data_IF_751268562206
#
_entry.id   IF_751268562206
#
_cell.length_a   1.000
_cell.length_b   1.000
_cell.length_c   1.000
_cell.angle_alpha   90.00
_cell.angle_beta   90.00
_cell.angle_gamma   90.00
#
_symmetry.space_group_name_H-M   'P 1'
#
loop_
_entity.id
_entity.type
_entity.pdbx_description
1 polymer ?
#
# COMPACT_ATOMS: atom_id res chain seq x y z
N UNK A 1 -10.71 -17.49 5.96
CA UNK A 1 -9.27 -16.74 5.12
C UNK A 1 -9.60 -15.18 5.78
N UNK A 2 -8.21 -14.81 6.30
CA UNK A 2 -8.57 -13.41 6.41
C UNK A 2 -8.21 -12.34 5.13
N UNK A 3 -8.64 -11.99 4.65
CA UNK A 3 -8.10 -10.86 3.14
C UNK A 3 -7.27 -9.90 3.71
N UNK A 4 -6.01 -9.89 3.48
CA UNK A 4 -5.09 -9.28 3.71
C UNK A 4 -5.16 -7.55 2.73
N UNK A 5 -4.96 -6.44 3.52
CA UNK A 5 -5.51 -5.57 2.69
C UNK A 5 -4.05 -5.48 2.26
N UNK A 6 -3.98 -4.06 1.04
CA UNK A 6 -2.91 -3.57 0.25
C UNK A 6 -2.81 -2.32 0.80
N UNK A 7 -1.17 -2.21 1.27
CA UNK A 7 -0.90 -0.88 1.72
C UNK A 7 0.06 -0.11 0.75
N UNK A 8 0.20 1.27 0.69
CA UNK A 8 0.64 1.98 0.24
C UNK A 8 1.76 2.88 1.28
N UNK A 9 2.66 3.00 1.82
CA UNK A 9 3.90 2.99 2.91
C UNK A 9 4.88 3.94 2.14
N UNK A 10 5.30 5.06 3.29
CA UNK A 10 7.03 5.32 2.62
C UNK A 10 7.53 4.35 3.09
N UNK A 11 8.78 4.44 2.37
CA UNK A 11 9.98 3.54 2.54
C UNK A 11 11.23 4.63 1.95
N UNK A 12 11.73 5.35 3.03
CA UNK A 12 12.87 6.03 2.77
C UNK A 12 12.32 6.97 1.85
N UNK A 13 12.84 7.56 0.36
CA UNK A 13 12.56 8.42 -0.61
C UNK A 13 11.71 7.95 -1.43
N UNK A 14 11.06 6.52 -1.38
CA UNK A 14 10.20 6.02 -2.31
C UNK A 14 8.93 5.48 -1.09
N UNK A 15 7.62 5.05 -1.93
CA UNK A 15 6.81 4.49 -1.71
C UNK A 15 6.68 3.18 -1.85
N UNK A 16 6.19 2.05 -1.18
CA UNK A 16 6.18 0.87 -1.19
C UNK A 16 4.59 0.37 -0.97
N UNK A 17 3.73 -0.35 -2.06
CA UNK A 17 3.37 -0.89 -2.42
C UNK A 17 3.15 -2.59 -1.70
N UNK A 18 2.36 -2.83 -0.94
CA UNK A 18 2.72 -4.24 0.34
C UNK A 18 1.41 -4.92 0.42
N UNK A 19 1.05 -6.01 0.36
CA UNK A 19 -0.05 -6.64 1.35
C UNK A 19 0.59 -6.71 3.20
N UNK A 20 -0.65 -6.75 3.70
CA UNK A 20 -0.54 -6.86 4.96
C UNK A 20 0.03 -8.37 5.14
N UNK A 21 1.13 -8.13 5.91
CA UNK A 21 1.41 -9.56 6.45
C UNK A 21 2.75 -10.21 6.04
N UNK A 22 2.75 -9.59 4.70
CA UNK A 22 3.95 -10.00 3.58
C UNK A 22 5.05 -9.03 4.46
N UNK A 23 6.13 -9.86 4.13
CA UNK A 23 7.81 -9.13 4.26
C UNK A 23 8.76 -8.18 3.40
N UNK A 24 8.08 -8.28 1.89
CA UNK A 24 8.28 -7.71 0.81
C UNK A 24 7.58 -6.88 -0.07
N UNK A 25 8.06 -5.41 -0.26
CA UNK A 25 6.65 -4.90 -1.35
C UNK A 25 6.61 -5.61 -2.32
N UNK A 26 5.56 -6.02 -2.84
CA UNK A 26 5.03 -5.63 -3.92
C UNK A 26 5.36 -5.02 -5.40
N UNK A 27 5.67 -3.76 -4.72
CA UNK A 27 6.92 -2.71 -5.94
C UNK A 27 6.84 -1.56 -5.12
N UNK A 28 8.19 -0.90 -5.72
CA UNK A 28 8.44 0.47 -5.07
C UNK A 28 8.24 1.53 -6.21
N UNK A 29 7.62 2.63 -5.86
CA UNK A 29 7.84 4.08 -6.73
C UNK A 29 8.02 4.96 -6.08
N UNK A 30 8.81 5.77 -7.04
CA UNK A 30 8.98 7.39 -6.55
C UNK A 30 7.81 8.13 -6.16
N UNK A 31 6.67 8.27 -6.22
CA UNK A 31 5.71 9.11 -5.63
C UNK A 31 4.90 8.08 -4.83
N UNK A 32 3.92 8.42 -4.20
CA UNK A 32 2.59 7.77 -3.37
C UNK A 32 1.60 7.62 -4.54
N UNK A 33 1.75 8.61 -5.44
CA UNK A 33 0.56 8.63 -6.81
C UNK A 33 0.52 7.59 -7.34
N UNK A 34 1.86 7.05 -7.85
CA UNK A 34 2.51 5.57 -8.61
C UNK A 34 2.35 4.85 -8.05
N UNK A 35 2.29 4.57 -6.25
CA UNK A 35 1.91 3.58 -5.60
C UNK A 35 0.54 3.57 -5.80
N UNK A 36 -0.28 4.68 -5.28
CA UNK A 36 -1.67 4.35 -5.51
C UNK A 36 -1.89 3.69 -6.69
N UNK A 37 -1.87 4.32 -7.94
CA UNK A 37 -2.50 4.08 -8.90
C UNK A 37 -1.61 2.06 -9.51
N UNK A 38 -0.74 1.70 -9.06
CA UNK A 38 -0.31 0.70 -8.80
C UNK A 38 -1.30 -0.47 -8.24
N UNK A 39 -1.47 0.27 -6.85
CA UNK A 39 -2.39 -0.81 -5.68
C UNK A 39 -3.95 -0.86 -6.17
N UNK A 40 -4.52 0.09 -6.98
CA UNK A 40 -5.91 0.14 -7.33
C UNK A 40 -6.02 -1.35 -7.56
N UNK A 41 -5.98 -1.51 -8.93
CA UNK A 41 -6.18 -2.78 -9.76
C UNK A 41 -5.96 -4.13 -8.99
N UNK A 42 -4.97 -4.00 -7.67
CA UNK A 42 -4.34 -5.00 -7.01
C UNK A 42 -5.55 -5.15 -5.97
N UNK A 43 -5.67 -4.55 -5.28
CA UNK A 43 -6.70 -4.12 -4.14
C UNK A 43 -8.01 -4.76 -4.77
N UNK A 44 -8.61 -4.32 -6.02
CA UNK A 44 -9.61 -5.14 -6.49
C UNK A 44 -9.77 -6.57 -6.71
N UNK A 45 -8.51 -6.76 -7.68
CA UNK A 45 -8.16 -8.53 -7.72
C UNK A 45 -8.15 -8.96 -6.10
N UNK A 46 -7.52 -8.59 -4.58
CA UNK A 46 -7.80 -9.59 -3.88
C UNK A 46 -8.97 -8.88 -3.16
N UNK A 47 -10.27 -8.29 -3.87
CA UNK A 47 -11.30 -7.93 -2.82
C UNK A 47 -11.07 -7.38 -1.79
N UNK A 48 -10.34 -6.44 -1.55
CA UNK A 48 -9.59 -6.10 0.12
C UNK A 48 -9.37 -4.19 -0.58
N UNK A 49 -9.23 -3.70 0.47
CA UNK A 49 -9.17 -2.55 0.81
C UNK A 49 -7.46 -1.46 0.47
N UNK A 50 -7.64 -0.76 -0.37
CA UNK A 50 -5.87 0.02 -0.63
C UNK A 50 -5.91 1.32 0.51
N UNK A 51 -4.77 0.77 1.53
CA UNK A 51 -4.71 1.51 3.02
C UNK A 51 -3.56 2.53 2.90
N UNK A 52 -3.70 3.63 2.48
CA UNK A 52 -2.96 4.77 2.06
C UNK A 52 -2.44 5.58 3.42
N UNK A 53 -1.18 5.32 3.77
CA UNK A 53 -0.27 5.68 4.88
C UNK A 53 0.11 7.31 4.20
N UNK A 54 0.58 7.92 5.39
CA UNK A 54 1.10 9.19 5.16
C UNK A 54 2.36 9.93 5.19
N UNK A 55 3.13 10.18 4.78
CA UNK A 55 4.84 10.52 4.82
C UNK A 55 5.03 10.17 6.34
N UNK A 56 4.05 10.77 7.26
CA UNK A 56 4.95 11.12 8.70
C UNK A 56 4.26 9.84 9.45
N UNK A 57 3.93 8.43 8.77
CA UNK A 57 3.45 7.54 9.26
C UNK A 57 1.91 7.18 10.37
N UNK A 58 1.20 8.35 9.77
CA UNK A 58 0.15 8.73 10.85
C UNK A 58 -0.93 7.60 10.14
N UNK A 59 -1.45 6.75 10.14
CA UNK A 59 -2.32 5.86 9.92
C UNK A 59 -3.62 7.33 10.32
N UNK A 60 -4.50 7.72 9.73
CA UNK A 60 -5.45 8.16 10.08
C UNK A 60 -6.96 7.20 10.39
N UNK A 61 -7.11 6.34 11.55
CA UNK A 61 -8.61 5.68 11.75
C UNK A 61 -9.79 6.16 11.24
N UNK A 62 -10.50 5.75 10.05
CA UNK A 62 -11.23 6.05 9.77
C UNK A 62 -13.06 5.52 10.30
#
# INVERSE_FOLDING_TARGET
MERNHIHVIPQGDKWALKEENNLEPISLHGSQDEAIAAGKPIAQLHKTELVIHRPNEQIREA
#
